data_IF_704402368161
#
_entry.id   IF_704402368161
#
_cell.length_a   1.000
_cell.length_b   1.000
_cell.length_c   1.000
_cell.angle_alpha   90.00
_cell.angle_beta   90.00
_cell.angle_gamma   90.00
#
_symmetry.space_group_name_H-M   'P 1'
#
loop_
_entity.id
_entity.type
_entity.pdbx_description
1 polymer ?
#
# COMPACT_ATOMS: atom_id res chain seq x y z
N UNK A 1 24.10 -41.95 47.52
CA UNK A 1 24.84 -40.64 46.32
C UNK A 1 23.31 -40.67 45.28
N UNK A 2 23.14 -39.40 45.50
CA UNK A 2 22.18 -39.39 43.98
C UNK A 2 20.96 -38.41 44.95
N UNK A 3 21.42 -36.85 44.53
CA UNK A 3 20.89 -35.74 45.64
C UNK A 3 19.16 -35.65 44.34
N UNK A 4 18.20 -34.56 45.10
CA UNK A 4 17.46 -33.68 44.73
C UNK A 4 17.93 -32.98 43.86
N UNK A 5 16.88 -33.39 42.60
CA UNK A 5 16.79 -32.60 41.04
C UNK A 5 16.46 -34.02 40.32
N UNK A 6 15.14 -33.99 40.30
CA UNK A 6 14.05 -32.71 39.47
C UNK A 6 12.60 -33.12 39.96
N UNK A 7 12.42 -32.13 40.97
CA UNK A 7 11.55 -31.20 40.68
C UNK A 7 10.69 -31.24 39.62
N UNK A 8 9.41 -31.88 39.45
CA UNK A 8 7.70 -30.92 38.98
C UNK A 8 7.66 -30.73 37.83
N UNK A 9 6.72 -31.65 37.20
CA UNK A 9 5.41 -30.99 36.43
C UNK A 9 6.03 -29.66 36.20
N UNK A 10 6.58 -29.88 34.56
CA UNK A 10 6.71 -28.80 33.65
C UNK A 10 5.14 -28.73 33.09
N UNK A 11 4.58 -28.20 33.63
CA UNK A 11 3.50 -27.42 33.14
C UNK A 11 4.00 -25.95 32.69
N UNK A 12 4.26 -26.05 31.79
CA UNK A 12 4.84 -24.99 31.07
C UNK A 12 3.95 -24.19 30.09
N UNK A 13 2.94 -23.48 30.93
CA UNK A 13 1.75 -22.47 30.34
C UNK A 13 2.54 -21.57 29.24
N UNK A 14 1.58 -21.72 28.27
CA UNK A 14 1.49 -21.17 26.90
C UNK A 14 1.41 -19.48 27.02
N UNK A 15 2.13 -18.97 27.99
CA UNK A 15 1.32 -17.48 28.01
C UNK A 15 0.74 -16.90 26.88
N UNK A 16 0.18 -16.59 26.18
CA UNK A 16 0.09 -15.32 25.08
C UNK A 16 0.24 -14.25 25.39
N UNK A 17 1.18 -13.45 24.63
CA UNK A 17 1.84 -12.30 24.92
C UNK A 17 0.72 -10.86 24.71
N UNK A 18 0.36 -10.77 25.23
CA UNK A 18 0.07 -9.38 25.29
C UNK A 18 -1.07 -8.80 24.35
N UNK A 19 -2.27 -8.29 24.07
CA UNK A 19 -3.13 -7.15 23.72
C UNK A 19 -2.24 -6.29 23.69
N UNK A 20 -1.58 -5.67 23.05
CA UNK A 20 -1.00 -4.13 23.20
C UNK A 20 -2.55 -3.00 23.12
N UNK A 21 -3.02 -2.18 24.43
CA UNK A 21 -3.43 -1.32 23.86
C UNK A 21 -2.57 -0.32 23.16
N UNK A 22 -3.07 -0.22 22.59
CA UNK A 22 -2.88 1.07 21.03
C UNK A 22 -3.90 1.91 21.80
N UNK A 23 -2.51 3.05 22.29
CA UNK A 23 -3.28 4.72 23.27
C UNK A 23 -3.81 5.40 21.93
N UNK A 24 -5.19 5.75 21.87
CA UNK A 24 -5.54 6.49 20.87
C UNK A 24 -4.91 8.38 21.51
N UNK A 25 -3.95 8.73 20.95
CA UNK A 25 -3.22 9.81 20.30
C UNK A 25 -3.90 10.51 19.35
N UNK A 26 -4.87 11.68 20.31
CA UNK A 26 -5.35 12.57 19.34
C UNK A 26 -4.43 13.25 18.41
N UNK A 27 -5.04 12.91 17.34
CA UNK A 27 -4.28 13.61 16.02
C UNK A 27 -4.68 15.21 15.85
N UNK A 28 -3.44 15.84 16.34
CA UNK A 28 -3.72 17.68 16.57
C UNK A 28 -3.66 17.74 14.17
N UNK A 29 -4.26 18.54 14.14
CA UNK A 29 -4.40 18.61 12.85
C UNK A 29 -3.21 20.01 12.96
N UNK A 30 -2.71 19.77 12.63
CA UNK A 30 -1.29 20.69 12.00
C UNK A 30 -1.87 21.76 11.02
N UNK A 31 -2.30 23.28 10.75
CA UNK A 31 -2.58 23.63 9.76
C UNK A 31 -1.50 23.67 8.72
N UNK A 32 -1.94 23.45 7.77
CA UNK A 32 -0.90 22.33 6.58
C UNK A 32 -0.34 24.18 6.28
N UNK A 33 0.86 24.00 6.17
CA UNK A 33 1.71 25.31 5.58
C UNK A 33 1.25 24.85 4.10
N UNK A 34 0.56 25.75 3.56
CA UNK A 34 1.01 25.91 1.84
C UNK A 34 2.02 26.81 1.36
N UNK A 35 2.91 25.70 1.50
CA UNK A 35 3.98 25.38 0.22
C UNK A 35 3.68 25.76 -1.07
N UNK A 36 3.96 27.07 -1.62
CA UNK A 36 3.41 27.06 -3.10
C UNK A 36 4.34 26.48 -3.94
N UNK A 37 3.70 24.84 -4.47
CA UNK A 37 5.00 24.11 -5.01
C UNK A 37 5.58 24.87 -5.97
N UNK A 38 7.01 24.32 -6.96
CA UNK A 38 7.87 25.42 -7.54
C UNK A 38 6.43 24.73 -9.14
N UNK A 39 7.12 25.84 -10.40
CA UNK A 39 6.10 25.57 -11.22
C UNK A 39 5.65 24.55 -11.62
N UNK A 40 7.09 23.84 -11.86
CA UNK A 40 7.73 22.23 -12.53
C UNK A 40 6.40 21.22 -12.01
N UNK A 41 6.07 21.49 -10.52
CA UNK A 41 5.61 20.40 -9.69
C UNK A 41 4.01 20.62 -10.01
N UNK A 42 3.78 22.15 -10.00
CA UNK A 42 2.92 22.49 -10.12
C UNK A 42 1.77 22.03 -11.80
N UNK A 43 2.92 21.59 -12.76
CA UNK A 43 2.76 21.52 -14.32
C UNK A 43 2.50 20.09 -14.32
N UNK A 44 3.68 19.16 -13.77
CA UNK A 44 3.45 17.74 -13.51
C UNK A 44 2.14 17.16 -12.64
N UNK A 45 1.64 18.08 -11.56
CA UNK A 45 1.10 17.91 -10.69
C UNK A 45 -0.76 17.83 -11.46
N UNK A 46 -0.67 19.04 -12.41
CA UNK A 46 -1.76 19.36 -13.53
C UNK A 46 -1.81 18.02 -14.64
N UNK A 47 -0.73 18.31 -15.11
CA UNK A 47 -0.53 17.12 -16.21
C UNK A 47 -1.45 15.95 -15.60
N UNK A 48 -0.95 15.31 -14.47
CA UNK A 48 -1.04 14.01 -13.78
C UNK A 48 -2.78 13.93 -13.74
N UNK A 49 -3.19 15.29 -13.16
CA UNK A 49 -4.71 14.99 -12.67
C UNK A 49 -5.89 15.02 -13.76
N UNK A 50 -5.02 15.30 -15.10
CA UNK A 50 -5.87 15.47 -15.79
C UNK A 50 -6.21 14.18 -17.10
N UNK A 51 -4.37 13.48 -16.87
CA UNK A 51 -4.47 11.94 -17.64
C UNK A 51 -4.79 11.00 -17.41
N UNK A 52 -4.92 10.87 -15.48
CA UNK A 52 -4.96 9.68 -14.78
C UNK A 52 -6.44 9.35 -15.32
N UNK A 53 -7.80 10.11 -15.17
CA UNK A 53 -9.07 8.87 -16.15
C UNK A 53 -8.94 8.24 -16.88
N UNK A 54 -7.88 8.41 -17.80
CA UNK A 54 -7.96 7.95 -18.61
C UNK A 54 -7.06 6.69 -19.04
N UNK A 55 -6.08 6.66 -17.95
CA UNK A 55 -5.11 5.38 -17.53
C UNK A 55 -5.73 4.40 -16.99
N UNK A 56 -5.35 3.35 -17.79
CA UNK A 56 -6.03 2.02 -17.09
C UNK A 56 -5.24 0.85 -16.77
N UNK A 57 -5.46 0.06 -15.69
CA UNK A 57 -4.51 -1.32 -15.45
C UNK A 57 -5.44 -2.45 -16.66
N UNK A 58 -4.10 -2.81 -17.60
CA UNK A 58 -4.23 -3.98 -18.47
C UNK A 58 -3.77 -4.98 -17.73
N UNK A 59 -4.42 -6.32 -17.27
CA UNK A 59 -4.40 -7.60 -17.02
C UNK A 59 -4.53 -8.97 -17.85
N UNK A 60 -3.74 -9.64 -18.43
CA UNK A 60 -3.87 -11.12 -18.69
C UNK A 60 -2.89 -12.09 -18.85
N UNK A 61 -4.01 -13.28 -17.96
CA UNK A 61 -3.11 -14.01 -17.44
C UNK A 61 -2.31 -14.11 -15.95
N UNK A 62 -0.86 -14.18 -16.44
CA UNK A 62 0.61 -13.77 -16.09
C UNK A 62 0.81 -11.98 -15.96
N UNK A 63 -0.11 -11.69 -17.31
CA UNK A 63 0.91 -10.55 -17.79
C UNK A 63 -0.21 -9.31 -16.98
N UNK A 64 1.00 -8.11 -16.80
CA UNK A 64 -0.05 -7.31 -16.04
C UNK A 64 0.62 -5.85 -16.68
N UNK A 65 -0.12 -4.69 -17.16
CA UNK A 65 0.87 -3.16 -17.98
C UNK A 65 -0.28 -2.34 -17.25
N UNK A 66 0.21 -1.10 -18.24
CA UNK A 66 -0.97 0.14 -18.23
C UNK A 66 -1.32 0.15 -19.40
N UNK A 67 -2.56 0.36 -20.07
CA UNK A 67 -3.01 1.31 -21.14
C UNK A 67 -3.35 2.74 -21.20
N UNK A 68 -3.79 3.14 -22.19
CA UNK A 68 -4.72 4.36 -22.27
C UNK A 68 -5.89 4.40 -22.77
N UNK A 69 -7.14 4.32 -22.53
CA UNK A 69 -8.68 4.65 -23.24
C UNK A 69 -8.16 6.17 -24.05
N UNK A 70 -8.34 5.77 -25.67
CA UNK A 70 -8.41 6.60 -26.43
C UNK A 70 -9.85 7.02 -27.45
N UNK A 71 -10.20 6.12 -27.02
CA UNK A 71 -11.74 6.49 -27.62
C UNK A 71 -13.12 5.94 -26.54
N UNK A 72 -14.32 6.77 -26.42
CA UNK A 72 -15.27 7.10 -25.74
C UNK A 72 -16.13 5.34 -25.83
N UNK A 73 -15.81 4.74 -26.89
CA UNK A 73 -16.52 3.09 -27.13
C UNK A 73 -15.59 2.04 -26.19
N UNK A 74 -14.41 3.08 -25.54
CA UNK A 74 -13.57 1.91 -24.69
C UNK A 74 -12.33 1.05 -24.98
N UNK A 75 -11.77 1.66 -26.54
CA UNK A 75 -10.88 1.11 -26.87
C UNK A 75 -9.91 1.74 -26.55
N UNK A 76 -8.94 0.64 -25.84
CA UNK A 76 -7.82 0.87 -25.12
C UNK A 76 -6.39 0.83 -25.92
N UNK A 77 -5.39 1.53 -25.90
CA UNK A 77 -3.91 1.12 -26.63
C UNK A 77 -2.82 0.46 -25.17
N UNK A 78 -2.50 -0.93 -25.26
CA UNK A 78 -1.51 -1.16 -24.50
C UNK A 78 0.10 -1.28 -25.70
N UNK A 79 0.75 -2.01 -24.98
CA UNK A 79 2.24 -2.72 -25.16
C UNK A 79 2.11 -3.90 -25.48
N UNK A 80 2.04 -4.28 -26.76
CA UNK A 80 2.05 -5.69 -27.31
C UNK A 80 2.04 -6.97 -26.34
N UNK A 81 3.64 -6.91 -25.48
CA UNK A 81 4.35 -7.60 -24.35
C UNK A 81 3.03 -7.80 -23.07
N UNK A 82 2.03 -6.71 -22.98
CA UNK A 82 1.24 -7.09 -21.96
C UNK A 82 -0.20 -7.85 -22.60
N UNK A 83 0.07 -8.62 -23.56
CA UNK A 83 -1.72 -8.92 -23.75
C UNK A 83 -1.52 -10.18 -25.08
N UNK A 84 0.09 -10.85 -24.92
CA UNK A 84 0.92 -11.71 -25.82
C UNK A 84 1.44 -13.01 -24.66
#
# INVERSE_FOLDING_TARGET
MGNARDKAMQAKSWIWGAIAAAALVPSAMVPGRILASPLEEQTTVKVYRAALPAVVTVSQGSSSGSGTVIAPEGLVLTNEHVVR
#
